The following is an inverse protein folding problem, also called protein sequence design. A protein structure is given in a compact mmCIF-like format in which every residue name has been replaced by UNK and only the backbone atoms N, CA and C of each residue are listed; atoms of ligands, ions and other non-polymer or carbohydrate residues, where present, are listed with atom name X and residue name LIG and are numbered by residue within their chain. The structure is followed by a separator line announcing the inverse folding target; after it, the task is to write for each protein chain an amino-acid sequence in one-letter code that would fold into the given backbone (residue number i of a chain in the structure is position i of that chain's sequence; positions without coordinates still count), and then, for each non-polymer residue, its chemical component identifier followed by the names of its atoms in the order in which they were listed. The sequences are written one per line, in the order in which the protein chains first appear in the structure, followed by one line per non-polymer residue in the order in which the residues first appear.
data_IF_307054042060
#
_entry.id   IF_307054042060
#
_cell.length_a   1.000
_cell.length_b   1.000
_cell.length_c   1.000
_cell.angle_alpha   90.00
_cell.angle_beta   90.00
_cell.angle_gamma   90.00
#
_symmetry.space_group_name_H-M   'P 1'
#
loop_
_entity.id
_entity.type
_entity.pdbx_description
1 polymer ?
#
# COMPACT_ATOMS: atom_id res chain seq x y z
N UNK A 1 32.05 6.68 -2.26
CA UNK A 1 31.13 8.07 -2.31
C UNK A 1 32.04 8.56 -3.52
N UNK A 2 31.32 8.38 -4.70
CA UNK A 2 31.53 9.31 -5.99
C UNK A 2 31.07 10.71 -5.38
N UNK A 3 32.18 11.53 -6.34
CA UNK A 3 31.83 13.09 -5.92
C UNK A 3 30.44 13.75 -6.20
N UNK A 4 30.01 14.01 -5.93
CA UNK A 4 28.60 15.36 -6.51
C UNK A 4 28.92 16.41 -6.31
N UNK A 5 28.94 16.95 -7.68
CA UNK A 5 28.84 18.27 -8.14
C UNK A 5 27.40 19.05 -8.06
N UNK A 6 27.04 20.33 -7.79
CA UNK A 6 25.90 20.89 -7.68
C UNK A 6 26.04 21.48 -9.57
N UNK A 7 25.26 20.83 -9.82
CA UNK A 7 24.57 21.31 -11.88
C UNK A 7 23.78 22.73 -11.81
N UNK A 8 22.61 22.67 -10.46
CA UNK A 8 21.43 23.27 -10.73
C UNK A 8 20.93 24.01 -9.12
N UNK A 9 21.04 25.26 -8.80
CA UNK A 9 20.23 25.49 -7.58
C UNK A 9 19.20 27.08 -8.33
N UNK A 10 18.16 26.58 -8.17
CA UNK A 10 16.93 27.91 -8.77
C UNK A 10 15.91 27.49 -7.50
N UNK A 11 15.01 28.58 -7.97
CA UNK A 11 13.93 28.96 -6.75
C UNK A 11 12.87 28.74 -8.03
N UNK A 12 12.02 27.80 -7.82
CA UNK A 12 11.11 27.22 -8.96
C UNK A 12 9.41 27.66 -8.54
N UNK A 13 9.58 28.13 -6.91
CA UNK A 13 7.89 28.98 -6.75
C UNK A 13 8.34 29.19 -5.61
N UNK A 14 6.87 29.45 -4.83
CA UNK A 14 6.69 29.57 -3.27
C UNK A 14 6.11 28.56 -2.62
N UNK A 15 5.85 28.94 -1.10
CA UNK A 15 5.14 27.70 -0.64
C UNK A 15 3.57 28.37 -0.71
N UNK A 16 2.86 27.55 -1.39
CA UNK A 16 1.01 27.82 -1.25
C UNK A 16 1.10 27.76 0.42
N UNK A 17 0.34 28.24 1.23
CA UNK A 17 -0.06 28.63 2.40
C UNK A 17 -1.11 27.45 1.87
N UNK A 18 -1.23 26.17 1.57
CA UNK A 18 -2.49 25.13 1.26
C UNK A 18 -2.31 24.13 2.93
N UNK A 19 -3.08 24.86 3.70
CA UNK A 19 -3.04 23.65 4.99
C UNK A 19 -3.35 22.79 4.96
N UNK A 20 -3.00 21.79 4.06
CA UNK A 20 -3.28 19.85 3.90
C UNK A 20 -3.38 19.51 5.51
N UNK A 21 -4.96 18.75 5.74
CA UNK A 21 -4.77 18.23 7.15
C UNK A 21 -4.53 16.87 6.88
N UNK A 22 -3.34 16.93 6.28
CA UNK A 22 -2.86 15.24 5.90
C UNK A 22 -1.67 14.71 6.16
N UNK A 23 -1.50 14.05 6.57
CA UNK A 23 -0.24 13.11 7.56
C UNK A 23 1.26 13.20 6.37
N UNK A 24 1.85 13.28 6.86
CA UNK A 24 3.42 13.07 5.81
C UNK A 24 3.39 11.79 5.24
N UNK A 25 2.78 10.64 6.15
CA UNK A 25 3.02 8.93 5.68
C UNK A 25 1.80 9.01 4.39
N UNK A 26 0.55 9.52 4.68
CA UNK A 26 -0.37 9.97 3.78
C UNK A 26 -0.05 10.39 2.80
N UNK A 27 0.81 12.04 2.45
CA UNK A 27 1.45 12.72 1.19
C UNK A 27 2.61 11.64 0.60
N UNK A 28 3.17 11.08 1.22
CA UNK A 28 4.40 10.30 0.93
C UNK A 28 3.55 8.74 0.03
N UNK A 29 2.10 8.48 0.58
CA UNK A 29 1.68 7.14 0.17
C UNK A 29 1.16 7.98 -1.08
N UNK A 30 0.56 8.88 -1.34
CA UNK A 30 -0.35 9.62 -2.62
C UNK A 30 1.13 9.98 -3.74
N UNK A 31 1.94 10.42 -3.26
CA UNK A 31 3.42 10.30 -4.24
C UNK A 31 3.92 9.70 -4.92
N UNK A 32 3.77 8.80 -4.30
CA UNK A 32 4.66 7.11 -4.51
C UNK A 32 3.18 6.31 -5.43
N UNK A 33 2.23 6.79 -5.26
CA UNK A 33 0.91 6.32 -6.12
C UNK A 33 0.50 7.03 -7.23
N UNK A 34 0.54 8.61 -7.38
CA UNK A 34 1.10 9.08 -8.21
C UNK A 34 1.98 8.57 -9.68
N UNK A 35 3.58 8.53 -8.90
CA UNK A 35 4.65 8.03 -9.99
C UNK A 35 4.06 6.58 -10.61
N UNK A 36 3.69 5.66 -9.63
CA UNK A 36 3.09 4.17 -9.74
C UNK A 36 2.37 3.98 -10.64
N UNK A 37 1.09 5.20 -10.93
CA UNK A 37 0.20 5.14 -11.97
C UNK A 37 0.50 6.07 -13.14
N UNK A 38 1.44 6.72 -13.03
CA UNK A 38 1.82 7.65 -14.07
C UNK A 38 2.96 6.68 -15.22
N UNK A 39 3.62 5.68 -14.67
CA UNK A 39 4.39 4.74 -14.87
C UNK A 39 3.37 3.82 -15.85
N UNK A 40 2.47 3.00 -14.52
CA UNK A 40 1.81 1.78 -14.74
C UNK A 40 2.51 0.92 -14.15
N UNK A 41 3.38 0.65 -13.18
CA UNK A 41 4.21 -0.31 -12.49
C UNK A 41 4.04 0.16 -11.20
N UNK A 42 4.16 -1.00 -10.37
CA UNK A 42 4.38 -1.20 -9.00
C UNK A 42 5.76 -0.62 -8.44
N UNK A 43 5.73 0.08 -7.77
CA UNK A 43 6.95 0.46 -6.76
C UNK A 43 7.32 -0.76 -6.28
N UNK A 44 8.93 -0.86 -6.03
CA UNK A 44 9.46 -2.29 -5.05
C UNK A 44 10.37 -1.19 -4.21
N UNK A 45 9.66 -1.75 -2.81
CA UNK A 45 10.40 -1.00 -1.96
C UNK A 45 11.46 -1.84 -0.81
N UNK A 46 12.36 -0.91 -0.65
CA UNK A 46 13.75 -1.42 0.36
C UNK A 46 14.01 -0.51 1.11
N UNK A 47 14.60 -1.41 2.77
CA UNK A 47 14.72 -0.64 3.84
C UNK A 47 15.77 -0.92 3.73
N UNK A 48 16.52 0.43 4.01
CA UNK A 48 17.93 0.18 4.42
C UNK A 48 18.33 1.15 6.09
N UNK A 49 17.92 -0.36 7.08
CA UNK A 49 17.70 0.60 8.51
C UNK A 49 19.60 1.20 9.00
N UNK A 50 20.55 0.25 8.78
CA UNK A 50 22.03 1.29 8.82
C UNK A 50 21.87 2.53 8.33
N UNK A 51 21.06 3.22 7.37
CA UNK A 51 20.96 4.19 6.57
C UNK A 51 20.39 5.20 7.03
N UNK A 52 19.06 4.60 8.04
CA UNK A 52 18.16 5.04 8.47
C UNK A 52 16.88 5.71 6.80
N UNK A 53 16.74 5.23 5.90
CA UNK A 53 16.63 5.18 4.48
C UNK A 53 15.50 4.04 3.99
N UNK A 54 14.57 4.35 3.10
CA UNK A 54 13.70 3.55 2.14
C UNK A 54 14.00 3.86 1.30
N UNK A 55 14.12 2.91 -0.20
CA UNK A 55 14.27 3.40 -1.21
C UNK A 55 13.44 3.04 -1.92
N UNK A 56 12.20 3.70 -3.11
CA UNK A 56 11.06 3.13 -3.79
C UNK A 56 11.81 3.15 -5.25
N UNK A 57 11.60 2.25 -5.57
CA UNK A 57 11.89 2.13 -7.39
C UNK A 57 11.24 1.56 -8.08
N UNK A 58 11.23 2.29 -8.99
CA UNK A 58 10.53 1.88 -10.28
C UNK A 58 11.67 1.37 -11.53
N UNK A 59 12.32 0.40 -11.44
CA UNK A 59 12.79 -0.08 -12.38
C UNK A 59 12.00 0.13 -14.18
N UNK A 60 13.22 0.17 -15.02
CA UNK A 60 12.13 0.48 -16.34
C UNK A 60 11.57 1.89 -16.76
N UNK A 61 11.63 2.73 -15.03
CA UNK A 61 11.05 3.71 -15.92
C UNK A 61 12.33 5.25 -16.73
N UNK A 62 11.30 6.10 -17.17
CA UNK A 62 11.91 7.13 -17.64
C UNK A 62 10.98 8.36 -17.45
N UNK A 63 11.91 9.51 -17.04
CA UNK A 63 11.18 10.55 -16.79
C UNK A 63 11.63 12.00 -17.04
N UNK A 64 10.93 12.59 -17.92
CA UNK A 64 11.25 14.23 -18.12
C UNK A 64 11.18 14.77 -16.38
N UNK A 65 12.64 15.20 -16.11
CA UNK A 65 12.96 16.34 -15.22
C UNK A 65 11.87 17.48 -15.10
N UNK A 66 11.77 18.04 -16.26
CA UNK A 66 10.81 19.05 -15.94
C UNK A 66 9.51 18.99 -15.40
N UNK A 67 8.71 17.71 -16.40
CA UNK A 67 7.30 17.19 -15.83
C UNK A 67 7.46 16.77 -14.43
N UNK A 68 9.09 16.05 -13.84
CA UNK A 68 8.21 16.02 -12.13
C UNK A 68 8.41 16.78 -11.74
N UNK A 69 8.98 17.96 -11.88
CA UNK A 69 9.31 19.30 -11.17
C UNK A 69 7.90 19.77 -10.85
N UNK A 70 7.15 20.28 -12.58
CA UNK A 70 5.89 20.95 -12.67
C UNK A 70 4.72 20.04 -12.01
N UNK A 71 4.31 18.55 -11.87
CA UNK A 71 3.82 18.05 -11.37
C UNK A 71 3.93 17.80 -10.27
N UNK A 72 5.06 17.65 -9.48
CA UNK A 72 5.12 16.85 -8.32
C UNK A 72 5.69 17.66 -7.24
N UNK A 73 6.66 18.70 -7.72
CA UNK A 73 7.34 19.55 -6.75
C UNK A 73 7.09 19.99 -5.11
N UNK A 74 5.79 20.37 -5.25
CA UNK A 74 5.36 21.12 -4.34
C UNK A 74 5.44 19.93 -3.48
N UNK A 75 4.60 18.67 -3.53
CA UNK A 75 4.23 17.28 -2.78
C UNK A 75 5.60 17.09 -2.08
N UNK A 76 6.77 16.62 -3.39
CA UNK A 76 7.90 16.35 -2.79
C UNK A 76 8.33 17.51 -1.39
N UNK A 77 8.36 18.48 -1.98
CA UNK A 77 8.99 19.65 -0.94
C UNK A 77 8.05 19.59 0.99
N UNK A 78 6.71 19.57 0.49
CA UNK A 78 6.02 19.04 1.78
C UNK A 78 6.16 17.54 2.74
N UNK A 79 6.54 16.59 1.71
CA UNK A 79 7.11 15.69 2.34
C UNK A 79 8.42 15.42 2.89
N UNK A 80 9.34 16.37 2.31
CA UNK A 80 10.62 16.90 2.98
C UNK A 80 10.80 17.48 3.94
N UNK A 81 9.88 18.29 4.49
CA UNK A 81 9.93 18.77 5.43
C UNK A 81 9.98 17.85 6.86
N UNK A 82 9.77 16.61 6.51
CA UNK A 82 9.35 15.39 7.74
C UNK A 82 10.33 14.40 7.49
N UNK A 83 10.06 14.21 5.63
CA UNK A 83 11.16 13.01 5.38
C UNK A 83 11.91 13.20 3.90
N UNK A 84 13.14 14.20 4.31
CA UNK A 84 14.26 14.53 3.50
C UNK A 84 13.75 13.12 1.86
N UNK A 85 13.53 13.65 0.82
CA UNK A 85 13.32 13.17 -0.21
C UNK A 85 14.73 13.68 -0.92
N UNK A 86 15.64 12.35 -1.85
CA UNK A 86 16.19 12.53 -2.80
C UNK A 86 15.64 12.08 -3.86
N UNK A 87 15.39 12.42 -4.81
CA UNK A 87 14.95 11.55 -6.49
C UNK A 87 16.14 11.13 -6.85
N UNK A 88 16.64 10.23 -7.26
CA UNK A 88 17.74 9.57 -8.08
C UNK A 88 17.51 9.04 -9.42
N UNK A 89 18.32 8.44 -10.13
CA UNK A 89 17.96 7.79 -11.22
C UNK A 89 19.38 7.74 -12.06
N UNK A 90 19.24 6.98 -13.53
CA UNK A 90 20.44 7.07 -14.24
C UNK A 90 20.35 7.85 -15.16
N UNK A 91 21.13 9.09 -15.14
CA UNK A 91 21.16 9.88 -16.35
C UNK A 91 22.21 9.33 -17.62
N UNK A 92 22.55 10.44 -18.62
CA UNK A 92 23.34 10.20 -19.68
C UNK A 92 24.99 9.35 -19.52
N UNK A 93 25.14 8.79 -20.02
CA UNK A 93 27.00 7.54 -19.66
C UNK A 93 26.45 6.57 -18.62
N UNK A 94 25.60 6.33 -17.99
CA UNK A 94 25.01 5.74 -16.98
C UNK A 94 25.91 5.98 -15.60
N UNK A 95 25.30 7.77 -15.86
CA UNK A 95 26.18 8.37 -14.90
C UNK A 95 24.29 8.40 -13.42
N UNK A 96 24.89 8.65 -12.34
CA UNK A 96 23.58 8.73 -11.28
C UNK A 96 23.50 10.20 -11.15
N UNK A 97 21.80 10.64 -11.51
CA UNK A 97 21.52 11.85 -11.02
C UNK A 97 20.78 12.01 -10.70
N UNK A 98 20.54 13.56 -9.26
CA UNK A 98 20.20 13.18 -7.88
C UNK A 98 19.33 14.62 -8.67
N UNK A 99 18.37 14.97 -7.57
CA UNK A 99 17.17 16.15 -7.54
C UNK A 99 16.55 16.08 -6.08
N UNK A 100 16.81 16.97 -5.89
CA UNK A 100 16.26 17.62 -4.33
C UNK A 100 15.24 18.80 -4.67
N UNK A 101 14.02 18.41 -3.54
CA UNK A 101 13.26 19.70 -3.54
C UNK A 101 12.47 19.85 -2.76
N UNK A 102 13.15 20.97 -1.81
CA UNK A 102 12.85 21.46 -0.54
C UNK A 102 12.11 23.06 -0.70
N UNK A 103 11.79 23.42 0.88
CA UNK A 103 11.71 24.72 1.20
C UNK A 103 12.29 25.07 1.65
N UNK A 104 13.40 26.91 1.08
CA UNK A 104 14.21 27.45 2.11
C UNK A 104 13.22 28.59 2.20
N UNK A 105 13.14 29.33 3.28
CA UNK A 105 12.25 30.36 3.96
C UNK A 105 11.14 30.67 2.69
N UNK A 106 10.48 30.02 2.90
CA UNK A 106 8.91 29.56 2.28
C UNK A 106 9.38 29.67 0.88
N UNK A 107 10.68 29.44 0.05
CA UNK A 107 10.72 29.34 -1.70
C UNK A 107 11.15 28.36 -1.40
N UNK A 108 10.29 27.46 -2.86
CA UNK A 108 10.28 26.21 -3.10
C UNK A 108 12.05 26.33 -4.17
N UNK A 109 12.79 25.59 -3.68
CA UNK A 109 14.17 25.06 -4.32
C UNK A 109 14.09 24.07 -5.25
N UNK A 110 14.80 23.69 -6.08
CA UNK A 110 15.38 22.90 -6.92
C UNK A 110 16.73 22.82 -7.17
N UNK A 111 17.32 21.46 -6.40
CA UNK A 111 18.96 21.66 -6.63
C UNK A 111 18.85 19.77 -7.36
N UNK A 112 19.57 20.10 -8.61
CA UNK A 112 20.10 18.81 -9.14
C UNK A 112 21.70 18.60 -9.21
N UNK A 113 22.33 17.56 -9.12
CA UNK A 113 23.97 17.43 -8.73
C UNK A 113 24.15 15.45 -9.64
N UNK A 114 25.03 15.76 -9.53
CA UNK A 114 25.95 14.64 -10.35
C UNK A 114 27.34 14.72 -10.35
N UNK A 115 27.62 13.51 -10.94
CA UNK A 115 29.58 13.62 -10.81
C UNK A 115 29.99 14.05 -11.60
N UNK A 116 29.72 14.71 -12.91
CA UNK A 116 30.39 14.86 -14.04
C UNK A 116 30.13 17.16 -14.31
N UNK A 117 29.30 16.95 -13.52
CA UNK A 117 28.74 18.47 -13.38
C UNK A 117 27.94 19.26 -14.72
N UNK A 118 27.45 17.93 -15.44
CA UNK A 118 26.43 18.38 -16.60
C UNK A 118 25.21 18.31 -16.25
N UNK A 119 24.54 19.24 -17.08
CA UNK A 119 22.97 19.03 -16.67
C UNK A 119 22.05 17.96 -17.90
N UNK A 120 20.75 17.73 -17.00
CA UNK A 120 20.58 16.40 -17.52
C UNK A 120 19.03 16.38 -17.32
N UNK A 121 18.16 15.83 -18.99
CA UNK A 121 16.96 16.18 -18.65
C UNK A 121 16.03 15.28 -18.65
N UNK A 122 16.46 13.98 -18.59
CA UNK A 122 15.88 12.68 -18.09
C UNK A 122 16.50 11.78 -16.90
N UNK A 123 15.79 11.56 -16.49
CA UNK A 123 16.40 10.24 -15.45
C UNK A 123 15.30 8.73 -15.61
N UNK A 124 16.17 7.86 -15.84
CA UNK A 124 15.75 6.50 -16.03
C UNK A 124 16.04 5.66 -14.74
N UNK A 125 15.28 4.42 -14.64
CA UNK A 125 15.13 3.87 -13.28
C UNK A 125 15.16 4.69 -12.13
N UNK A 126 14.02 5.57 -12.14
CA UNK A 126 13.37 6.13 -11.04
C UNK A 126 13.64 5.79 -9.53
N UNK A 127 14.41 6.18 -8.63
CA UNK A 127 14.09 6.10 -7.52
C UNK A 127 14.03 7.39 -6.57
N UNK A 128 13.30 7.15 -5.23
CA UNK A 128 13.07 7.69 -4.02
C UNK A 128 13.76 7.50 -2.95
N UNK A 129 15.10 8.03 -2.55
CA UNK A 129 15.52 7.51 -1.13
C UNK A 129 15.04 8.60 0.15
N UNK A 130 14.32 7.90 0.63
CA UNK A 130 13.52 8.79 1.81
C UNK A 130 14.37 8.48 2.68
N UNK A 131 14.94 9.12 3.84
CA UNK A 131 15.16 9.55 5.08
C UNK A 131 14.22 9.77 6.34
N UNK A 132 14.29 8.83 7.29
CA UNK A 132 13.75 9.03 8.25
C UNK A 132 14.58 9.42 9.73
N UNK A 133 13.88 9.61 10.92
CA UNK A 133 14.82 9.72 12.16
C UNK A 133 14.66 8.59 13.28
N UNK A 134 13.44 7.71 12.87
CA UNK A 134 13.42 6.62 13.89
C UNK A 134 13.30 5.67 13.27
N UNK A 135 13.79 4.18 13.77
CA UNK A 135 13.43 3.22 12.78
C UNK A 135 11.48 2.61 13.19
N UNK A 136 10.62 2.99 13.86
CA UNK A 136 9.10 3.16 14.15
C UNK A 136 8.70 3.65 12.43
N UNK A 137 9.85 4.68 12.16
CA UNK A 137 8.83 5.28 10.91
C UNK A 137 9.09 4.52 9.68
N UNK A 138 10.66 3.78 9.62
CA UNK A 138 10.63 2.90 8.79
C UNK A 138 9.79 1.45 8.59
N UNK A 139 9.21 0.84 9.82
CA UNK A 139 8.32 -0.22 9.33
C UNK A 139 7.09 0.39 9.25
N UNK A 140 6.30 1.85 9.45
CA UNK A 140 5.00 2.37 8.82
C UNK A 140 5.42 2.43 7.33
N UNK A 141 6.20 3.13 7.01
CA UNK A 141 6.36 3.67 6.09
C UNK A 141 6.89 2.47 4.76
N UNK A 142 7.63 1.24 5.17
CA UNK A 142 7.15 0.20 4.43
C UNK A 142 6.41 -0.29 4.37
N UNK A 143 5.49 -0.37 5.75
CA UNK A 143 4.39 -0.77 5.74
C UNK A 143 2.92 -0.11 4.43
N UNK A 144 3.14 1.06 4.46
CA UNK A 144 2.87 2.00 3.63
C UNK A 144 2.70 1.85 2.20
N UNK A 145 4.10 2.12 2.05
CA UNK A 145 4.76 1.90 0.53
C UNK A 145 4.53 0.91 -0.29
N UNK A 146 4.65 -0.58 0.45
CA UNK A 146 4.85 -1.69 0.08
C UNK A 146 3.42 -2.22 -0.11
N UNK A 147 2.73 -1.94 -0.21
CA UNK A 147 1.30 -1.97 -0.58
C UNK A 147 0.66 -1.42 -1.64
N UNK A 148 1.59 -0.20 -1.67
CA UNK A 148 1.06 0.66 -3.61
C UNK A 148 1.04 -0.19 -4.83
N UNK A 149 0.05 -0.20 -5.32
CA UNK A 149 -0.29 -0.30 -6.26
C UNK A 149 -0.62 0.59 -7.36
N UNK A 150 -0.17 0.76 -8.48
CA UNK A 150 -0.56 1.36 -9.69
C UNK A 150 -2.36 1.19 -9.96
N UNK A 151 -2.95 0.15 -9.44
CA UNK A 151 -4.03 0.09 -10.52
C UNK A 151 -5.15 0.06 -8.77
N UNK A 152 -4.93 0.82 -7.63
CA UNK A 152 -5.44 0.61 -6.48
C UNK A 152 -5.70 1.57 -5.78
N UNK A 153 -6.59 1.97 -5.75
CA UNK A 153 -7.21 3.72 -5.16
C UNK A 153 -7.27 3.68 -3.43
N UNK A 154 -6.61 2.72 -2.82
CA UNK A 154 -6.17 3.16 -1.45
C UNK A 154 -5.38 1.71 -1.16
N UNK A 155 -4.58 2.13 0.31
CA UNK A 155 -3.90 0.93 0.86
C UNK A 155 -4.66 0.51 2.10
N UNK A 156 -4.29 -0.73 2.53
CA UNK A 156 -4.95 -1.08 3.70
C UNK A 156 -3.56 -0.98 4.82
N UNK A 157 -3.60 -0.79 5.89
CA UNK A 157 -2.95 -0.20 7.24
C UNK A 157 -3.16 -0.85 8.45
N UNK A 158 -2.13 -1.75 9.12
CA UNK A 158 -2.50 -1.74 10.65
C UNK A 158 -3.03 -0.76 11.46
N UNK A 159 -4.04 -1.30 12.35
CA UNK A 159 -4.26 -0.28 13.52
C UNK A 159 -3.23 0.20 14.35
N UNK A 160 -2.36 -0.26 14.35
CA UNK A 160 -1.01 -0.24 15.19
C UNK A 160 -0.51 1.27 14.84
N UNK A 161 -1.03 1.60 13.80
CA UNK A 161 -0.32 2.77 13.14
C UNK A 161 -0.86 4.25 12.95
N UNK A 162 -2.31 4.00 13.80
CA UNK A 162 -3.46 4.64 13.84
C UNK A 162 -2.42 6.72 14.35
N UNK A 163 -1.97 6.57 15.13
CA UNK A 163 -0.89 7.75 15.39
C UNK A 163 -0.59 8.34 14.40
N UNK A 164 0.00 7.91 13.16
CA UNK A 164 0.34 8.40 12.08
C UNK A 164 -0.46 8.87 10.92
N UNK A 165 -1.88 8.99 11.11
CA UNK A 165 -2.44 9.80 9.89
C UNK A 165 -3.21 10.40 10.73
N UNK A 166 -3.99 11.41 9.64
CA UNK A 166 -5.10 12.44 9.60
C UNK A 166 -6.15 11.56 10.60
N UNK A 167 -6.74 12.78 11.73
CA UNK A 167 -8.29 12.40 12.02
C UNK A 167 -9.38 12.15 10.60
N UNK A 168 -9.14 12.74 9.41
CA UNK A 168 -9.76 12.49 8.10
C UNK A 168 -10.02 11.39 7.56
N UNK A 169 -8.49 10.52 7.72
CA UNK A 169 -8.45 9.11 6.92
C UNK A 169 -9.06 8.34 7.46
N UNK A 170 -9.21 8.55 9.38
CA UNK A 170 -9.98 7.85 10.36
C UNK A 170 -11.25 7.80 10.26
N UNK A 171 -12.39 7.66 9.23
CA UNK A 171 -13.81 7.49 9.54
C UNK A 171 -14.64 6.80 10.60
N UNK A 172 -15.91 7.26 11.31
CA UNK A 172 -16.23 6.38 12.37
C UNK A 172 -16.56 4.94 11.94
N UNK A 173 -17.04 4.73 10.50
CA UNK A 173 -17.35 3.63 9.71
C UNK A 173 -15.79 2.33 9.57
N UNK A 174 -14.43 2.63 10.04
CA UNK A 174 -13.05 2.21 9.73
C UNK A 174 -12.50 2.10 11.19
N UNK A 175 -13.64 2.31 12.50
CA UNK A 175 -13.19 2.20 13.98
C UNK A 175 -13.33 0.81 14.28
N UNK A 176 -14.05 -0.14 13.43
CA UNK A 176 -14.65 -1.09 13.78
C UNK A 176 -14.01 -1.96 13.00
N UNK A 177 -13.28 -2.10 11.80
CA UNK A 177 -12.30 -2.71 10.89
C UNK A 177 -11.29 -3.28 11.75
N UNK A 178 -10.38 -3.97 10.89
CA UNK A 178 -9.59 -4.37 11.29
C UNK A 178 -7.62 -3.87 11.05
N UNK A 179 -7.88 -3.03 9.67
CA UNK A 179 -7.64 -2.06 9.11
C UNK A 179 -7.98 -0.80 8.95
N UNK A 180 -7.08 0.41 8.94
CA UNK A 180 -7.33 1.40 8.27
C UNK A 180 -7.12 1.63 6.63
N UNK A 181 -7.97 1.91 6.15
CA UNK A 181 -8.01 2.14 4.33
C UNK A 181 -7.51 3.84 4.26
N UNK A 182 -6.32 4.27 3.69
CA UNK A 182 -5.86 5.37 3.36
C UNK A 182 -6.47 5.42 1.80
N UNK A 183 -6.95 6.44 1.33
CA UNK A 183 -7.38 6.93 -0.12
C UNK A 183 -5.94 7.16 -0.53
N UNK A 184 -5.58 7.14 -1.54
CA UNK A 184 -4.92 7.64 -2.67
C UNK A 184 -5.16 8.24 -3.69
N UNK A 185 -6.25 8.34 -3.81
CA UNK A 185 -7.66 9.08 -4.85
C UNK A 185 -8.79 9.25 -3.99
N UNK A 186 -9.80 10.28 -5.22
CA UNK A 186 -11.07 10.19 -4.43
C UNK A 186 -11.73 8.43 -5.06
N UNK A 187 -12.45 8.33 -3.57
CA UNK A 187 -12.77 6.99 -3.67
C UNK A 187 -14.56 7.07 -4.21
N UNK A 188 -14.81 7.02 -4.92
CA UNK A 188 -16.20 6.33 -5.85
C UNK A 188 -16.88 5.53 -4.99
N UNK A 189 -16.21 4.40 -4.86
CA UNK A 189 -16.79 3.04 -3.92
C UNK A 189 -16.08 2.89 -3.17
N UNK A 190 -15.74 3.06 -1.58
CA UNK A 190 -15.14 3.33 -0.69
C UNK A 190 -15.10 1.55 0.28
N UNK A 191 -16.25 1.41 -0.08
CA UNK A 191 -16.02 -0.33 0.37
C UNK A 191 -15.74 -1.37 -0.41
N UNK A 192 -15.68 -0.99 -1.75
CA UNK A 192 -14.97 -1.82 -2.63
C UNK A 192 -13.59 -1.59 -2.98
N UNK A 193 -13.29 -0.36 -2.85
CA UNK A 193 -12.14 -0.26 -2.93
C UNK A 193 -11.12 -0.74 -1.75
N UNK A 194 -11.95 -0.27 0.06
CA UNK A 194 -11.16 -1.41 1.04
C UNK A 194 -10.86 -2.69 0.74
N UNK A 195 -12.09 -3.22 0.76
CA UNK A 195 -11.84 -5.12 0.38
C UNK A 195 -10.88 -5.21 -1.11
N UNK A 196 -10.57 -4.21 -2.39
CA UNK A 196 -10.09 -4.76 -3.02
C UNK A 196 -8.30 -4.59 -3.02
N UNK A 197 -8.17 -3.51 -1.59
CA UNK A 197 -6.82 -2.67 -1.53
C UNK A 197 -5.76 -3.87 -0.67
N UNK A 198 -6.84 -5.18 0.36
CA UNK A 198 -6.10 -5.89 1.37
C UNK A 198 -5.07 -7.22 -0.08
N UNK A 199 -4.00 -7.10 1.14
CA UNK A 199 -2.62 -7.99 0.45
C UNK A 199 -2.98 -9.31 0.41
N UNK A 200 -2.61 -10.54 0.47
CA UNK A 200 -2.78 -11.79 0.66
C UNK A 200 -3.11 -12.05 1.83
N UNK A 201 -1.71 -11.34 2.60
CA UNK A 201 -1.14 -11.51 4.23
C UNK A 201 -1.93 -10.84 5.17
N UNK A 202 -2.39 -9.98 4.87
CA UNK A 202 -4.05 -9.29 5.00
C UNK A 202 -5.06 -10.07 5.09
N UNK A 203 -5.37 -10.46 4.04
CA UNK A 203 -6.81 -11.56 3.78
C UNK A 203 -6.47 -13.09 4.78
N UNK A 204 -5.11 -13.25 4.65
CA UNK A 204 -4.92 -14.37 5.52
C UNK A 204 -5.10 -13.93 7.44
N UNK A 205 -4.70 -12.71 7.23
CA UNK A 205 -4.77 -12.06 8.99
C UNK A 205 -6.56 -12.20 9.23
N UNK A 206 -7.13 -11.90 7.69
CA UNK A 206 -8.86 -12.27 8.64
C UNK A 206 -9.27 -13.46 9.08
N UNK A 207 -8.79 -14.53 7.98
CA UNK A 207 -9.35 -15.67 7.89
C UNK A 207 -8.55 -16.45 9.47
N UNK A 208 -7.18 -15.78 10.05
CA UNK A 208 -6.89 -16.39 11.32
C UNK A 208 -7.22 -16.08 12.24
N UNK A 209 -7.80 -14.50 12.43
CA UNK A 209 -8.77 -14.60 13.47
C UNK A 209 -10.08 -14.70 13.52
N UNK A 210 -10.68 -15.40 12.76
CA UNK A 210 -12.07 -15.84 12.49
C UNK A 210 -11.90 -17.63 13.21
N UNK A 211 -10.37 -17.92 12.47
CA UNK A 211 -10.63 -19.41 12.69
C UNK A 211 -10.22 -19.49 13.99
N UNK A 212 -8.98 -18.84 14.74
CA UNK A 212 -8.32 -19.05 16.10
C UNK A 212 -8.97 -18.39 16.90
N UNK A 213 -9.81 -17.30 16.75
CA UNK A 213 -9.78 -15.90 17.64
C UNK A 213 -11.87 -15.94 17.93
N UNK A 214 -12.20 -16.35 16.92
CA UNK A 214 -13.68 -16.63 16.09
C UNK A 214 -13.96 -15.49 16.56
N UNK A 215 -13.18 -14.42 16.03
CA UNK A 215 -13.61 -12.76 15.64
C UNK A 215 -14.06 -12.41 14.04
N UNK A 216 -14.93 -12.45 13.73
CA UNK A 216 -15.18 -11.87 12.18
C UNK A 216 -15.30 -10.52 12.41
N UNK A 217 -13.98 -9.72 11.57
CA UNK A 217 -14.23 -8.20 11.28
C UNK A 217 -14.83 -8.09 10.42
N UNK A 218 -15.49 -6.84 10.16
CA UNK A 218 -16.33 -6.02 9.23
C UNK A 218 -15.96 -6.15 7.66
N UNK A 219 -14.91 -6.53 7.59
CA UNK A 219 -14.33 -7.67 6.07
C UNK A 219 -14.77 -7.57 5.80
N UNK A 220 -15.29 -8.88 6.36
CA UNK A 220 -16.27 -9.84 5.91
C UNK A 220 -17.90 -9.34 5.53
N UNK A 221 -18.37 -9.05 6.13
CA UNK A 221 -19.40 -8.04 5.90
C UNK A 221 -19.75 -7.48 4.13
N UNK A 222 -18.45 -6.80 4.57
CA UNK A 222 -18.63 -6.20 3.21
C UNK A 222 -18.15 -7.26 1.89
N UNK A 223 -17.48 -7.95 1.92
CA UNK A 223 -16.90 -8.96 1.13
C UNK A 223 -18.22 -9.95 0.95
N UNK A 224 -18.90 -10.10 2.12
CA UNK A 224 -20.54 -11.01 1.74
C UNK A 224 -21.19 -10.20 1.10
N UNK A 225 -21.62 -9.11 1.01
CA UNK A 225 -21.99 -8.03 0.40
C UNK A 225 -22.21 -8.42 -1.18
N UNK A 226 -20.13 -8.22 -1.43
CA UNK A 226 -20.48 -8.04 -2.70
C UNK A 226 -20.18 -9.12 -3.32
N UNK A 227 -20.22 -10.50 -2.36
CA UNK A 227 -19.83 -12.16 -3.01
C UNK A 227 -22.05 -11.97 -3.20
N UNK A 228 -22.98 -11.67 -2.65
CA UNK A 228 -24.12 -11.63 -2.97
C UNK A 228 -24.62 -11.11 -4.45
N UNK A 229 -23.70 -9.77 -4.44
CA UNK A 229 -24.20 -8.65 -5.46
C UNK A 229 -23.65 -9.26 -7.05
N UNK A 230 -22.68 -10.71 -6.63
CA UNK A 230 -21.95 -10.83 -7.23
C UNK A 230 -20.95 -9.84 -8.45
N UNK A 231 -20.09 -8.60 -7.55
CA UNK A 231 -19.05 -8.14 -7.61
C UNK A 231 -18.18 -8.07 -6.95
N UNK A 232 -17.83 -9.48 -6.20
CA UNK A 232 -16.73 -9.58 -5.70
C UNK A 232 -15.25 -10.02 -6.91
N UNK A 233 -14.36 -8.99 -6.82
CA UNK A 233 -13.14 -9.74 -7.50
C UNK A 233 -12.46 -9.93 -6.75
N UNK A 234 -11.41 -10.70 -7.65
CA UNK A 234 -10.00 -11.14 -6.26
C UNK A 234 -10.51 -12.50 -5.82
N UNK A 235 -11.72 -13.81 -6.24
CA UNK A 235 -12.25 -14.60 -5.15
C UNK A 235 -10.78 -15.56 -5.09
N UNK A 236 -10.23 -15.86 -6.20
CA UNK A 236 -8.98 -16.78 -6.37
C UNK A 236 -7.87 -16.15 -4.99
N UNK A 237 -7.62 -14.78 -4.59
CA UNK A 237 -6.41 -14.51 -3.50
C UNK A 237 -7.45 -15.07 -2.27
N UNK A 238 -8.67 -14.73 -2.04
CA UNK A 238 -9.51 -14.74 -0.99
C UNK A 238 -9.37 -16.33 -0.28
N UNK A 239 -9.60 -17.57 -1.62
CA UNK A 239 -9.48 -18.94 -1.46
C UNK A 239 -8.23 -18.89 -1.11
N UNK A 240 -7.09 -18.50 -1.37
CA UNK A 240 -5.14 -18.57 -1.42
C UNK A 240 -5.30 -18.40 0.40
N UNK A 241 -5.50 -17.06 0.35
CA UNK A 241 -5.59 -16.55 1.87
C UNK A 241 -6.12 -17.68 3.08
N UNK A 242 -7.64 -17.82 2.69
CA UNK A 242 -8.09 -19.21 3.53
C UNK A 242 -7.17 -20.67 3.62
N UNK A 243 -6.76 -20.78 2.48
CA UNK A 243 -5.91 -22.29 1.93
C UNK A 243 -4.56 -21.80 2.82
N UNK A 244 -3.81 -21.16 3.18
CA UNK A 244 -2.88 -20.81 4.11
C UNK A 244 -3.08 -20.47 5.30
N UNK A 245 -4.07 -19.81 5.86
CA UNK A 245 -4.42 -19.56 7.09
C UNK A 245 -4.84 -21.57 7.91
N UNK A 246 -5.82 -22.11 6.97
CA UNK A 246 -6.00 -23.71 7.24
C UNK A 246 -4.78 -24.06 7.50
N UNK A 247 -3.74 -24.22 6.41
CA UNK A 247 -2.45 -24.78 6.40
C UNK A 247 -1.69 -24.72 7.93
N UNK A 248 -1.52 -23.16 7.94
CA UNK A 248 -1.04 -22.50 9.04
C UNK A 248 -1.98 -23.00 10.29
N UNK A 249 -3.15 -23.29 10.56
CA UNK A 249 -3.25 -23.79 11.89
C UNK A 249 -4.00 -25.36 12.18
N UNK A 250 -3.33 -26.08 11.12
CA UNK A 250 -3.38 -27.50 11.18
C UNK A 250 -4.91 -27.52 10.72
N UNK A 251 -5.71 -26.75 9.90
CA UNK A 251 -6.82 -27.70 9.80
C UNK A 251 -7.17 -28.15 8.60
N UNK A 252 -7.79 -29.74 8.70
CA UNK A 252 -7.80 -30.38 8.14
C UNK A 252 -9.44 -30.29 7.07
N UNK A 253 -9.42 -30.37 6.08
CA UNK A 253 -10.73 -30.20 5.43
C UNK A 253 -10.73 -31.81 4.32
N UNK A 254 -11.79 -32.23 4.87
CA UNK A 254 -12.07 -33.89 4.21
C UNK A 254 -13.48 -33.40 3.79
N UNK A 255 -13.52 -34.36 2.61
CA UNK A 255 -15.26 -34.65 1.72
C UNK A 255 -15.12 -36.73 1.98
N UNK A 256 -15.85 -36.82 2.74
CA UNK A 256 -16.47 -38.06 2.69
C UNK A 256 -17.92 -37.79 3.05
N UNK A 257 -18.29 -39.32 2.18
CA UNK A 257 -20.16 -39.79 2.35
C UNK A 257 -21.05 -38.41 2.04
N UNK A 258 -20.19 -37.70 1.16
CA UNK A 258 -21.19 -36.44 0.66
C UNK A 258 -21.21 -35.09 2.14
N UNK A 259 -20.62 -35.52 2.71
CA UNK A 259 -20.43 -34.46 3.76
C UNK A 259 -19.13 -33.98 4.10
N UNK A 260 -19.17 -32.76 4.27
CA UNK A 260 -17.78 -31.92 4.24
C UNK A 260 -17.36 -31.82 5.91
N UNK A 261 -16.67 -32.09 6.08
CA UNK A 261 -15.48 -32.18 7.90
C UNK A 261 -14.47 -31.42 7.31
N UNK A 262 -14.76 -30.32 8.46
CA UNK A 262 -13.60 -29.19 8.95
C UNK A 262 -12.99 -29.55 10.28
N UNK A 263 -11.99 -30.31 10.35
CA UNK A 263 -11.08 -30.69 11.57
C UNK A 263 -9.47 -29.77 11.73
N UNK A 264 -9.76 -29.38 13.40
CA UNK A 264 -8.95 -28.62 13.93
C UNK A 264 -7.91 -29.37 14.02
N UNK A 265 -6.84 -28.58 14.91
CA UNK A 265 -5.59 -29.46 14.97
C UNK A 265 -5.78 -30.32 16.08
N UNK A 266 -6.92 -30.25 17.14
CA UNK A 266 -6.91 -31.17 17.74
C UNK A 266 -7.62 -32.84 17.56
N UNK A 267 -8.23 -32.40 16.07
CA UNK A 267 -8.88 -33.68 15.90
C UNK A 267 -10.35 -33.45 16.34
N UNK A 268 -10.72 -32.39 16.30
CA UNK A 268 -12.49 -31.92 16.41
C UNK A 268 -12.81 -31.79 14.96
N UNK A 269 -14.30 -32.11 14.81
CA UNK A 269 -14.79 -31.77 13.96
C UNK A 269 -15.41 -30.40 14.30
N UNK A 270 -15.60 -29.26 13.52
CA UNK A 270 -16.09 -27.18 13.98
C UNK A 270 -17.32 -27.80 12.40
N UNK A 271 -18.40 -27.72 13.16
CA UNK A 271 -19.56 -27.20 12.43
C UNK A 271 -19.66 -26.15 12.18
N UNK A 272 -19.43 -25.98 10.88
CA UNK A 272 -19.87 -24.21 10.03
C UNK A 272 -21.34 -24.68 9.97
N UNK A 273 -22.33 -23.43 9.78
CA UNK A 273 -23.62 -23.09 9.24
C UNK A 273 -23.55 -22.02 8.83
N UNK A 274 -24.95 -22.17 7.84
CA UNK A 274 -24.86 -21.19 6.47
C UNK A 274 -26.07 -20.11 7.59
N UNK A 275 -26.54 -20.63 7.89
CA UNK A 275 -27.70 -20.10 8.81
C UNK A 275 -27.20 -18.82 10.03
N UNK A 276 -25.91 -19.05 10.34
CA UNK A 276 -24.87 -18.38 10.65
C UNK A 276 -24.95 -16.63 10.84
N UNK A 277 -24.62 -16.15 11.91
CA UNK A 277 -24.76 -14.47 11.79
C UNK A 277 -23.35 -13.84 10.99
N UNK A 278 -22.32 -14.87 11.21
CA UNK A 278 -21.10 -14.75 10.86
C UNK A 278 -20.92 -14.77 9.07
N UNK A 279 -20.43 -13.56 8.59
CA UNK A 279 -20.17 -13.35 6.89
C UNK A 279 -18.96 -13.99 7.02
N UNK A 280 -17.93 -14.49 7.24
CA UNK A 280 -17.31 -15.58 7.90
C UNK A 280 -17.22 -16.45 7.29
N UNK A 281 -17.66 -16.79 7.99
CA UNK A 281 -18.56 -18.29 8.68
C UNK A 281 -19.35 -18.66 6.89
N UNK A 282 -20.33 -18.03 6.64
CA UNK A 282 -20.78 -18.13 5.25
C UNK A 282 -20.14 -18.37 4.12
N UNK A 283 -18.76 -17.35 4.12
CA UNK A 283 -17.81 -17.07 3.00
C UNK A 283 -16.92 -18.50 2.90
N UNK A 284 -16.75 -19.01 4.24
CA UNK A 284 -15.68 -19.68 4.15
C UNK A 284 -16.50 -21.45 3.61
N UNK A 285 -17.84 -21.66 3.86
CA UNK A 285 -18.55 -22.42 3.23
C UNK A 285 -18.79 -22.28 1.76
N UNK A 286 -18.55 -21.13 1.39
CA UNK A 286 -18.85 -20.79 -0.22
C UNK A 286 -17.62 -21.17 -0.83
N UNK A 287 -16.44 -20.69 0.02
CA UNK A 287 -15.31 -21.36 -0.47
C UNK A 287 -14.87 -22.42 -1.13
N UNK A 288 -14.93 -23.08 0.08
CA UNK A 288 -14.38 -24.79 0.43
C UNK A 288 -15.53 -25.41 -0.34
N UNK A 289 -16.67 -24.79 -0.45
CA UNK A 289 -17.55 -25.96 -0.58
C UNK A 289 -18.74 -25.38 -1.85
N UNK A 290 -18.05 -24.98 -3.12
CA UNK A 290 -19.04 -24.37 -4.04
C UNK A 290 -19.70 -25.37 -4.34
N UNK A 291 -20.73 -24.76 -4.12
CA UNK A 291 -22.03 -25.77 -4.87
C UNK A 291 -22.27 -25.46 -6.49
N UNK A 292 -21.85 -26.70 -7.08
CA UNK A 292 -22.50 -26.82 -8.20
C UNK A 292 -23.58 -26.44 -9.03
N UNK A 293 -23.43 -24.71 -9.08
CA UNK A 293 -25.06 -24.57 -9.81
C UNK A 293 -24.59 -24.86 -11.19
N UNK A 294 -25.83 -26.30 -11.18
CA UNK A 294 -26.05 -26.60 -12.48
C UNK A 294 -27.10 -25.16 -13.24
N UNK A 295 -26.48 -24.48 -14.15
CA UNK A 295 -26.97 -23.45 -14.79
C UNK A 295 -27.36 -24.03 -15.92
N UNK A 296 -28.81 -24.75 -16.09
CA UNK A 296 -29.37 -24.84 -17.00
C UNK A 296 -30.60 -23.80 -17.30
#
# INVERSE_FOLDING_TARGET
MQKIVNVSDKIIGSKDHIKLDISNVELISILVHELSKEIGINPEVQCIPKEKSIWVIFSDSCFECDFLIDNYALIIAAVSEKYPIVINGIINDFEEGEIKVFYEEDRLKLNKSNASGRDFLNLSDLCLKINVEKNEEIEILNEALSNIRYNRNCIAIRRKWDKYFSNYSINDNQKVMKYNYIPLETLENKEYDYINSLSILQMKELWLDFLVDHHTALEFELLYNMFQKRSMEKMHLWELALRIALSECEFSVEYYNKQFNVIDRGGNHIYYNFESYSSAEKLLLKILFPVKTNLY
#
